data_IF_634934259195
#
_entry.id   IF_634934259195
#
_cell.length_a   1.000
_cell.length_b   1.000
_cell.length_c   1.000
_cell.angle_alpha   90.00
_cell.angle_beta   90.00
_cell.angle_gamma   90.00
#
_symmetry.space_group_name_H-M   'P 1'
#
loop_
_entity.id
_entity.type
_entity.pdbx_description
1 polymer ?
#
# COMPACT_ATOMS: atom_id res chain seq x y z
N UNK A 1 15.46 -9.80 -13.55
CA UNK A 1 14.97 -10.15 -12.39
C UNK A 1 13.53 -10.26 -11.45
N UNK A 2 13.23 -11.29 -11.29
CA UNK A 2 12.44 -11.75 -10.58
C UNK A 2 12.71 -12.38 -9.48
N UNK A 3 12.80 -12.03 -8.29
CA UNK A 3 13.39 -12.57 -6.93
C UNK A 3 12.56 -13.11 -5.92
N UNK A 4 11.39 -12.38 -5.90
CA UNK A 4 9.97 -13.28 -5.20
C UNK A 4 9.27 -14.25 -6.26
N UNK A 5 9.73 -15.57 -5.54
CA UNK A 5 8.63 -17.02 -5.87
C UNK A 5 8.10 -17.51 -4.69
N UNK A 6 6.76 -17.80 -5.17
CA UNK A 6 5.67 -18.27 -4.15
C UNK A 6 6.39 -17.38 -2.84
N UNK A 7 5.87 -15.99 -2.80
CA UNK A 7 5.64 -15.25 -1.43
C UNK A 7 4.53 -14.41 -1.66
N UNK A 8 3.82 -14.43 -0.10
CA UNK A 8 3.62 -13.42 -0.31
C UNK A 8 4.02 -12.19 0.31
N UNK A 9 3.94 -10.98 -0.23
CA UNK A 9 4.61 -9.33 0.04
C UNK A 9 3.33 -8.60 0.33
N UNK A 10 3.76 -8.18 1.94
CA UNK A 10 2.79 -7.04 2.24
C UNK A 10 3.33 -6.13 2.77
N UNK A 11 2.64 -4.53 1.94
CA UNK A 11 3.46 -3.53 1.92
C UNK A 11 2.61 -2.67 2.99
N UNK A 12 2.54 -2.47 4.19
CA UNK A 12 2.26 -1.58 4.73
C UNK A 12 2.83 -0.02 4.90
N UNK A 13 2.20 0.91 5.22
CA UNK A 13 1.93 2.63 4.64
C UNK A 13 2.60 2.70 3.58
N UNK A 14 1.69 1.76 2.61
CA UNK A 14 2.56 2.29 0.98
C UNK A 14 1.67 3.64 0.48
N UNK A 15 1.34 4.30 1.03
CA UNK A 15 1.01 5.90 0.44
C UNK A 15 2.52 6.50 0.60
N UNK A 16 3.46 5.91 1.61
CA UNK A 16 4.63 7.03 1.64
C UNK A 16 5.72 6.37 0.65
N UNK A 17 5.43 5.72 -0.22
CA UNK A 17 6.32 5.38 -1.26
C UNK A 17 6.19 5.97 -2.77
N UNK A 18 7.10 6.17 -3.24
CA UNK A 18 6.91 6.99 -4.52
C UNK A 18 6.71 5.78 -5.53
N UNK A 19 6.36 6.33 -6.91
CA UNK A 19 6.14 5.49 -8.08
C UNK A 19 6.98 4.70 -8.32
N UNK A 20 8.39 5.37 -8.18
CA UNK A 20 9.60 4.73 -8.50
C UNK A 20 10.12 2.92 -8.07
N UNK A 21 9.86 3.86 -6.60
CA UNK A 21 10.05 2.80 -5.53
C UNK A 21 8.50 1.57 -5.73
N UNK A 22 7.99 1.59 -6.09
CA UNK A 22 6.38 1.19 -6.01
C UNK A 22 6.76 0.32 -6.86
N UNK A 23 7.04 0.57 -8.41
CA UNK A 23 7.32 -0.27 -9.46
C UNK A 23 8.47 -1.35 -9.24
N UNK A 24 9.58 -0.81 -8.66
CA UNK A 24 10.72 -1.58 -8.42
C UNK A 24 10.45 -2.73 -7.53
N UNK A 25 9.61 -2.41 -6.52
CA UNK A 25 9.02 -3.84 -5.88
C UNK A 25 8.11 -5.09 -6.49
N UNK A 26 6.91 -3.99 -7.45
CA UNK A 26 5.89 -5.00 -7.87
C UNK A 26 6.86 -5.76 -8.99
N UNK A 27 7.81 -4.88 -9.90
CA UNK A 27 8.08 -5.80 -11.14
C UNK A 27 9.04 -7.59 -10.58
N UNK A 28 9.44 -7.42 -9.25
CA UNK A 28 10.51 -8.32 -8.44
C UNK A 28 9.75 -9.66 -8.78
N UNK A 29 8.18 -9.59 -8.48
CA UNK A 29 7.35 -10.46 -7.97
C UNK A 29 7.73 -11.18 -9.31
N UNK A 30 7.75 -12.87 -8.77
CA UNK A 30 7.76 -13.85 -10.15
C UNK A 30 6.36 -14.62 -9.86
N UNK A 31 6.71 -15.90 -10.17
CA UNK A 31 5.30 -16.78 -10.15
C UNK A 31 4.88 -17.11 -8.48
N UNK A 32 3.65 -17.39 -8.54
CA UNK A 32 2.90 -17.32 -7.58
C UNK A 32 3.30 -16.62 -6.21
N UNK A 33 4.05 -14.98 -6.77
CA UNK A 33 3.87 -14.08 -5.68
C UNK A 33 2.34 -13.34 -5.95
N UNK A 34 2.02 -12.78 -4.59
CA UNK A 34 0.92 -12.05 -4.63
C UNK A 34 1.68 -10.78 -3.81
N UNK A 35 1.49 -9.69 -4.03
CA UNK A 35 1.45 -8.23 -3.40
C UNK A 35 0.22 -7.60 -2.64
N UNK A 36 0.45 -7.60 -1.62
CA UNK A 36 -0.97 -6.42 -0.65
C UNK A 36 -0.64 -5.39 -0.12
N UNK A 37 -0.80 -4.22 -1.02
CA UNK A 37 -0.69 -2.59 -0.39
C UNK A 37 -1.50 -2.73 0.75
N UNK A 38 -0.89 -1.81 1.94
CA UNK A 38 -1.81 -1.00 2.53
C UNK A 38 -1.68 0.07 2.90
N UNK A 39 -2.72 1.03 3.36
CA UNK A 39 -2.16 2.54 3.24
C UNK A 39 -3.47 3.45 3.02
N UNK A 40 -3.48 4.21 4.33
CA UNK A 40 -4.08 5.38 4.24
C UNK A 40 -3.76 6.92 3.28
N UNK A 41 -4.25 6.85 2.17
CA UNK A 41 -4.01 7.90 1.56
C UNK A 41 -3.84 9.58 1.93
N UNK A 42 -4.68 9.83 2.85
CA UNK A 42 -4.85 10.51 4.01
C UNK A 42 -3.61 11.03 4.67
N UNK A 43 -2.97 10.40 5.07
CA UNK A 43 -2.14 10.23 6.60
C UNK A 43 -0.87 9.68 5.19
N UNK A 44 -0.12 11.00 4.28
CA UNK A 44 1.04 10.72 4.33
C UNK A 44 1.90 11.56 4.76
N UNK A 45 3.13 10.70 5.17
CA UNK A 45 3.91 11.75 6.05
C UNK A 45 4.99 12.44 5.56
N UNK A 46 5.34 12.09 4.19
CA UNK A 46 6.17 13.38 3.30
C UNK A 46 5.94 14.45 2.57
N UNK A 47 6.15 15.87 2.45
CA UNK A 47 6.02 16.82 2.02
C UNK A 47 6.15 17.00 0.63
N UNK A 48 6.62 15.40 -0.45
CA UNK A 48 6.91 15.20 -1.39
C UNK A 48 6.55 14.27 -2.10
N UNK A 49 5.45 13.73 -1.38
CA UNK A 49 4.34 12.95 -2.10
C UNK A 49 3.00 14.02 -1.88
N UNK A 50 2.09 13.69 -2.72
CA UNK A 50 0.57 13.74 -2.32
C UNK A 50 -0.24 12.57 -2.77
N UNK A 51 -1.73 12.66 -2.76
CA UNK A 51 -2.80 11.32 -2.72
C UNK A 51 -2.41 11.47 -4.69
N UNK A 52 -1.90 12.77 -4.95
CA UNK A 52 -1.98 12.30 -6.85
C UNK A 52 -0.44 11.45 -7.38
N UNK A 53 0.53 11.51 -6.21
CA UNK A 53 1.78 11.23 -6.59
C UNK A 53 2.36 10.19 -5.96
N UNK A 54 1.42 9.82 -4.79
CA UNK A 54 2.33 8.51 -4.10
C UNK A 54 1.74 7.50 -4.97
N UNK A 55 2.93 5.96 -4.52
CA UNK A 55 3.01 4.63 -5.23
C UNK A 55 1.75 4.39 -4.73
N UNK A 56 0.83 4.32 -3.80
CA UNK A 56 -0.16 3.57 -3.48
C UNK A 56 -1.45 3.78 -4.71
N UNK A 57 -2.02 5.30 -5.12
CA UNK A 57 -2.84 5.75 -5.59
C UNK A 57 -2.46 5.56 -6.95
N UNK A 58 -0.77 5.48 -7.45
CA UNK A 58 -0.54 5.10 -8.74
C UNK A 58 -0.92 3.99 -8.97
N UNK A 59 -0.64 2.72 -8.00
CA UNK A 59 -0.87 1.17 -8.62
C UNK A 59 -2.65 1.25 -8.80
N UNK A 60 -2.97 1.85 -7.94
CA UNK A 60 -4.60 1.50 -7.73
C UNK A 60 -5.20 1.98 -9.12
N UNK A 61 -4.89 3.38 -9.60
CA UNK A 61 -5.07 4.04 -10.94
C UNK A 61 -4.76 3.06 -12.24
N UNK A 62 -3.59 2.64 -12.31
CA UNK A 62 -3.00 1.51 -12.99
C UNK A 62 -3.88 0.50 -13.71
N UNK A 63 -3.81 -0.42 -12.10
CA UNK A 63 -4.32 -1.72 -11.84
C UNK A 63 -6.05 -2.12 -12.37
N UNK A 64 -6.70 -0.58 -11.96
CA UNK A 64 -8.19 -1.25 -11.74
C UNK A 64 -8.58 -1.34 -12.49
N UNK A 65 -8.26 -1.40 -13.86
CA UNK A 65 -8.83 -2.54 -15.03
C UNK A 65 -8.49 -3.86 -15.30
N UNK A 66 -6.90 -4.00 -14.40
CA UNK A 66 -6.61 -5.72 -14.34
C UNK A 66 -7.08 -6.64 -13.53
N UNK A 67 -7.63 -7.62 -14.48
CA UNK A 67 -8.14 -8.59 -14.02
C UNK A 67 -7.41 -9.82 -12.90
N UNK A 68 -6.43 -9.83 -12.72
CA UNK A 68 -6.04 -9.77 -11.72
C UNK A 68 -5.32 -9.20 -10.35
N UNK A 69 -5.87 -8.10 -10.70
CA UNK A 69 -6.15 -6.97 -9.03
C UNK A 69 -7.70 -7.06 -9.08
N UNK A 70 -7.34 -6.27 -7.03
CA UNK A 70 -8.08 -5.97 -6.59
C UNK A 70 -8.01 -4.57 -5.57
N UNK A 71 -8.97 -4.30 -5.16
CA UNK A 71 -8.82 -2.69 -4.33
C UNK A 71 -10.28 -2.81 -3.56
N UNK A 72 -9.90 -3.06 -2.37
CA UNK A 72 -10.40 -2.54 -1.45
C UNK A 72 -10.64 -1.47 -0.52
N UNK A 73 -11.37 -0.74 -0.38
CA UNK A 73 -11.60 0.12 0.28
C UNK A 73 -11.89 0.29 1.53
N UNK A 74 -11.47 0.46 2.97
CA UNK A 74 -12.27 0.50 4.43
C UNK A 74 -12.92 1.60 4.62
N UNK A 75 -13.85 2.13 4.77
CA UNK A 75 -14.74 2.99 5.73
C UNK A 75 -14.32 3.14 6.74
N UNK A 76 -14.11 1.81 7.65
CA UNK A 76 -14.45 2.04 8.92
C UNK A 76 -12.91 2.08 9.50
N UNK A 77 -11.72 2.17 10.19
CA UNK A 77 -10.83 1.73 10.88
C UNK A 77 -11.90 1.02 12.54
N UNK A 78 -11.77 -0.01 13.19
CA UNK A 78 -11.79 -0.48 13.99
C UNK A 78 -10.42 0.02 14.79
N UNK A 79 -10.12 0.67 16.15
CA UNK A 79 -9.03 0.86 17.23
C UNK A 79 -9.78 -0.67 17.87
N UNK A 80 -7.67 -0.34 18.70
CA UNK A 80 -8.44 -1.76 19.90
C UNK A 80 -8.48 -0.86 21.11
N UNK A 81 -8.75 -1.27 22.29
CA UNK A 81 -9.09 0.09 23.67
C UNK A 81 -7.75 1.01 24.04
N UNK A 82 -6.51 -0.60 23.58
CA UNK A 82 -5.22 0.17 23.86
C UNK A 82 -5.04 1.23 23.33
N UNK A 83 -4.96 1.11 21.79
CA UNK A 83 -5.14 2.45 20.65
C UNK A 83 -5.58 3.53 21.20
N UNK A 84 -7.05 3.08 21.51
CA UNK A 84 -7.72 4.59 22.12
C UNK A 84 -7.33 4.73 22.97
N UNK A 85 -7.12 4.18 23.99
CA UNK A 85 -6.25 4.97 25.43
C UNK A 85 -5.21 5.50 25.08
N UNK A 86 -4.21 5.02 24.29
CA UNK A 86 -3.34 6.21 24.49
C UNK A 86 -3.38 7.27 22.97
N UNK A 87 -4.19 7.26 22.20
CA UNK A 87 -4.65 8.69 21.53
C UNK A 87 -5.33 9.29 22.38
N UNK A 88 -5.27 9.32 23.71
CA UNK A 88 -6.01 10.52 24.38
C UNK A 88 -5.41 10.59 25.59
N UNK A 89 -4.16 10.21 25.61
CA UNK A 89 -3.31 10.15 26.92
C UNK A 89 -1.85 10.39 26.59
N UNK A 90 -1.43 10.25 25.23
CA UNK A 90 -0.11 10.97 24.53
C UNK A 90 -0.41 11.50 23.96
#
# INVERSE_FOLDING_TARGET
>A
GRTFLNRYLIIDEAQNLTRKQMKTLITRAGPGTKIVCLGNVSQIDTPYLSETTSGLTYVVDRFKNWEHSGHITLIRGERSRLADYASDTL
#
